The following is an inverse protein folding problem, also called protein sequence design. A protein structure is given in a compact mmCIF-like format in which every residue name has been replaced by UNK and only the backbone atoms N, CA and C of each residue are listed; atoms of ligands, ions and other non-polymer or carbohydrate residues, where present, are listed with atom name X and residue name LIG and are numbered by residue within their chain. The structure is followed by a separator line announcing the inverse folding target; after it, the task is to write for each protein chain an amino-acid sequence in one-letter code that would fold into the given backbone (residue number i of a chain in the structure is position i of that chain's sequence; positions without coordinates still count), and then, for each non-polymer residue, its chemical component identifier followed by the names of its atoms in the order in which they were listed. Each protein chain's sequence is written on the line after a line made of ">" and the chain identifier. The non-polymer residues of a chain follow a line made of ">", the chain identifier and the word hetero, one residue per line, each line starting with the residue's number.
data_IF_659335601056
#
_entry.id   IF_659335601056
#
_cell.length_a   1.000
_cell.length_b   1.000
_cell.length_c   1.000
_cell.angle_alpha   90.00
_cell.angle_beta   90.00
_cell.angle_gamma   90.00
#
_symmetry.space_group_name_H-M   'P 1'
#
loop_
_entity.id
_entity.type
_entity.pdbx_description
1 polymer ?
#
# COMPACT_ATOMS: atom_id res chain seq x y z
N UNK A 1 20.08 36.48 1.62
CA UNK A 1 19.72 36.26 0.00
C UNK A 1 20.35 34.32 0.28
N UNK A 2 18.89 33.90 0.05
CA UNK A 2 19.40 31.91 -0.33
C UNK A 2 17.54 32.11 -0.79
N UNK A 3 17.35 32.10 -1.12
CA UNK A 3 15.95 31.89 -2.52
C UNK A 3 16.42 31.03 -3.47
N UNK A 4 16.78 30.20 -3.49
CA UNK A 4 16.44 29.45 -4.66
C UNK A 4 16.70 27.70 -4.82
N UNK A 5 15.86 27.41 -4.13
CA UNK A 5 16.23 25.69 -4.58
C UNK A 5 14.33 24.94 -4.00
N UNK A 6 13.02 25.77 -4.75
CA UNK A 6 12.21 25.16 -4.70
C UNK A 6 11.29 24.79 -5.75
N UNK A 7 12.51 24.26 -6.90
CA UNK A 7 11.91 23.51 -8.53
C UNK A 7 12.10 22.37 -8.08
N UNK A 8 11.35 21.59 -8.04
CA UNK A 8 11.58 20.10 -8.40
C UNK A 8 12.02 19.15 -6.75
N UNK A 9 11.17 19.36 -5.98
CA UNK A 9 10.80 18.56 -5.02
C UNK A 9 9.81 17.39 -5.02
N UNK A 10 10.22 16.18 -5.08
CA UNK A 10 8.92 15.04 -5.61
C UNK A 10 8.32 14.95 -4.60
N UNK A 11 7.41 14.78 -4.15
CA UNK A 11 6.66 13.73 -3.46
C UNK A 11 6.63 12.36 -3.23
N UNK A 12 7.92 11.79 -1.91
CA UNK A 12 7.87 10.31 -1.86
C UNK A 12 7.58 10.04 -0.48
N UNK A 13 6.54 9.16 -0.68
CA UNK A 13 5.91 8.96 1.01
C UNK A 13 6.68 7.74 0.84
N UNK A 14 7.14 7.07 2.22
CA UNK A 14 7.70 6.09 2.49
C UNK A 14 6.88 5.22 3.59
N UNK A 15 6.47 3.89 3.00
CA UNK A 15 5.97 2.64 3.85
C UNK A 15 6.11 3.35 5.74
N UNK A 16 5.01 3.12 6.78
CA UNK A 16 5.35 3.33 8.03
C UNK A 16 6.23 2.72 8.90
N UNK A 17 7.39 2.70 9.29
CA UNK A 17 8.54 1.59 9.40
C UNK A 17 8.23 1.03 11.19
N UNK A 18 7.01 2.15 11.85
CA UNK A 18 7.02 1.53 13.09
C UNK A 18 5.78 0.59 13.15
N UNK A 19 4.79 0.72 11.99
CA UNK A 19 3.93 -0.14 11.79
C UNK A 19 4.04 -1.68 10.93
N UNK A 20 5.47 -1.43 10.82
CA UNK A 20 5.83 -2.89 10.45
C UNK A 20 6.84 -3.40 11.02
N UNK A 21 7.68 -2.68 12.06
CA UNK A 21 8.95 -2.85 13.28
C UNK A 21 7.44 -3.59 14.03
N UNK A 22 6.70 -3.28 14.48
CA UNK A 22 5.27 -3.84 15.44
C UNK A 22 5.14 -5.41 14.43
N UNK A 23 4.94 -5.39 13.64
CA UNK A 23 4.22 -7.06 12.85
C UNK A 23 5.63 -7.74 12.85
N UNK A 24 6.90 -7.52 12.64
CA UNK A 24 7.75 -8.31 12.50
C UNK A 24 8.27 -8.44 14.54
N UNK A 25 7.96 -7.85 15.12
CA UNK A 25 8.19 -7.73 16.37
C UNK A 25 7.07 -9.41 16.85
N UNK A 26 5.67 -8.99 16.72
CA UNK A 26 4.68 -10.02 16.89
C UNK A 26 4.97 -11.51 16.15
N UNK A 27 6.11 -11.29 15.02
CA UNK A 27 5.99 -12.73 14.59
C UNK A 27 6.94 -12.91 14.91
N UNK A 28 8.01 -12.47 15.84
CA UNK A 28 9.22 -13.21 16.32
C UNK A 28 8.61 -13.53 17.83
N UNK A 29 7.49 -12.82 18.55
CA UNK A 29 7.49 -13.60 19.88
C UNK A 29 6.37 -14.71 19.61
N UNK A 30 5.21 -14.63 18.39
CA UNK A 30 5.10 -15.57 17.77
C UNK A 30 6.17 -16.95 17.84
N UNK A 31 6.91 -16.56 17.19
CA UNK A 31 7.95 -18.02 16.74
C UNK A 31 8.33 -18.32 18.38
N UNK A 32 8.92 -17.67 19.00
CA UNK A 32 9.10 -17.71 20.19
C UNK A 32 8.24 -18.63 21.49
N UNK A 33 7.18 -18.00 21.14
CA UNK A 33 5.82 -19.24 21.93
C UNK A 33 5.57 -20.29 21.56
N UNK A 34 6.10 -20.52 19.91
CA UNK A 34 5.71 -21.54 19.44
C UNK A 34 6.52 -22.91 19.84
N UNK A 35 7.93 -22.33 19.38
CA UNK A 35 9.44 -23.01 20.22
C UNK A 35 8.89 -23.52 21.53
N UNK A 36 8.66 -22.42 22.82
CA UNK A 36 8.42 -22.85 23.72
C UNK A 36 7.33 -24.13 24.23
N UNK A 37 6.18 -23.83 23.59
CA UNK A 37 5.40 -24.75 23.68
C UNK A 37 5.77 -26.12 22.90
N UNK A 38 6.52 -26.27 21.70
CA UNK A 38 7.31 -27.63 21.46
C UNK A 38 8.04 -28.43 22.23
N UNK A 39 9.35 -27.42 23.19
CA UNK A 39 10.19 -27.44 24.19
C UNK A 39 10.08 -27.89 25.69
N UNK A 40 9.04 -26.98 25.98
CA UNK A 40 8.35 -27.07 27.60
C UNK A 40 7.59 -28.26 27.88
N UNK A 41 7.12 -29.07 28.96
CA UNK A 41 6.23 -30.13 29.34
C UNK A 41 4.96 -28.76 29.93
N UNK A 42 3.51 -29.44 29.08
CA UNK A 42 2.77 -29.16 29.50
C UNK A 42 1.91 -29.46 30.18
N UNK A 43 1.84 -29.59 31.38
CA UNK A 43 1.14 -29.84 32.77
C UNK A 43 -0.34 -29.77 33.03
N UNK A 44 -0.49 -28.82 32.38
CA UNK A 44 -2.16 -27.93 32.52
C UNK A 44 -2.82 -28.21 31.13
N UNK A 45 -2.30 -28.83 30.18
CA UNK A 45 -2.99 -29.19 28.63
C UNK A 45 -3.64 -30.53 28.84
N UNK A 46 -4.94 -30.81 29.10
CA UNK A 46 -5.42 -31.95 28.68
C UNK A 46 -4.81 -33.00 27.89
N UNK A 47 -4.52 -32.16 26.71
CA UNK A 47 -4.02 -33.55 25.75
C UNK A 47 -2.89 -32.75 25.32
N UNK A 48 -1.41 -32.85 25.47
CA UNK A 48 -0.57 -32.15 25.09
C UNK A 48 0.09 -32.16 23.59
N UNK A 49 -0.03 -33.64 23.54
CA UNK A 49 0.15 -33.69 21.94
C UNK A 49 -0.25 -32.94 21.16
N UNK A 50 -2.07 -32.92 21.33
CA UNK A 50 -2.80 -31.51 20.40
C UNK A 50 -2.30 -30.38 20.41
N UNK A 51 -2.11 -30.05 21.34
CA UNK A 51 -1.38 -28.46 21.73
C UNK A 51 0.19 -28.33 21.10
N UNK A 52 0.56 -29.58 20.86
CA UNK A 52 2.08 -29.14 20.56
C UNK A 52 1.72 -29.24 19.20
N UNK A 53 1.05 -30.00 18.14
CA UNK A 53 0.67 -30.39 17.15
C UNK A 53 0.05 -28.62 16.01
N UNK A 54 -1.25 -28.45 17.15
CA UNK A 54 -1.72 -27.03 16.68
C UNK A 54 -0.99 -25.84 17.30
N UNK A 55 -0.46 -25.96 18.15
CA UNK A 55 0.19 -24.35 18.37
C UNK A 55 1.50 -24.24 18.65
N UNK A 56 2.30 -25.45 18.64
CA UNK A 56 3.78 -25.27 18.28
C UNK A 56 4.20 -25.17 16.62
N UNK A 57 3.54 -26.59 15.89
CA UNK A 57 4.24 -27.56 14.27
C UNK A 57 3.40 -26.07 13.75
N UNK A 58 2.09 -25.66 13.90
CA UNK A 58 1.12 -24.80 12.64
C UNK A 58 1.85 -23.40 12.91
N UNK A 59 2.03 -22.94 14.44
CA UNK A 59 2.65 -21.20 14.09
C UNK A 59 3.91 -20.89 13.69
N UNK A 60 4.80 -21.81 13.73
CA UNK A 60 5.90 -22.03 12.84
C UNK A 60 6.22 -21.55 11.93
N UNK A 61 5.50 -21.90 10.73
CA UNK A 61 5.74 -21.36 9.71
C UNK A 61 4.57 -20.28 9.51
N UNK A 62 3.19 -20.33 10.14
CA UNK A 62 2.86 -18.76 10.08
C UNK A 62 3.62 -17.60 10.36
N UNK A 63 4.46 -17.91 11.35
CA UNK A 63 5.68 -16.84 12.12
C UNK A 63 6.33 -16.48 11.12
N UNK A 64 7.09 -17.95 10.45
CA UNK A 64 8.50 -17.76 9.63
C UNK A 64 7.61 -16.40 7.94
N UNK A 65 6.70 -16.90 8.18
CA UNK A 65 5.83 -15.89 6.95
C UNK A 65 5.27 -15.00 7.72
N UNK A 66 4.88 -14.46 8.57
CA UNK A 66 4.91 -12.66 9.01
C UNK A 66 6.55 -12.11 8.84
N UNK A 67 7.02 -12.94 9.68
CA UNK A 67 8.83 -12.21 9.66
C UNK A 67 8.94 -12.00 7.97
N UNK A 68 9.32 -12.99 7.44
CA UNK A 68 9.61 -13.20 6.13
C UNK A 68 8.92 -11.89 4.99
N UNK A 69 7.89 -11.57 5.27
CA UNK A 69 6.60 -10.96 4.60
C UNK A 69 7.81 -9.65 4.93
N UNK A 70 7.40 -9.20 6.33
CA UNK A 70 7.37 -7.94 6.64
C UNK A 70 9.20 -7.53 6.60
N UNK A 71 10.00 -8.55 6.25
CA UNK A 71 11.18 -8.45 5.89
C UNK A 71 11.39 -7.72 4.91
N UNK A 72 11.07 -8.40 4.02
CA UNK A 72 10.79 -8.44 2.19
C UNK A 72 9.95 -6.88 2.12
N UNK A 73 8.90 -6.10 2.84
CA UNK A 73 8.52 -5.35 2.97
C UNK A 73 9.56 -3.80 3.52
N UNK A 74 10.30 -4.51 4.53
CA UNK A 74 11.43 -3.46 4.78
C UNK A 74 12.72 -2.92 4.31
N UNK A 75 13.02 -3.94 3.69
CA UNK A 75 13.78 -3.95 2.82
C UNK A 75 13.78 -3.16 1.01
N UNK A 76 12.16 -3.62 0.95
CA UNK A 76 11.71 -3.27 -0.80
C UNK A 76 10.96 -1.91 -0.06
N UNK A 77 11.79 -0.94 1.16
CA UNK A 77 11.34 0.19 1.58
C UNK A 77 11.34 1.35 0.85
N UNK A 78 10.93 1.35 -0.96
CA UNK A 78 10.84 2.02 -2.00
C UNK A 78 9.52 2.82 -1.93
N UNK A 79 9.46 4.26 -1.71
CA UNK A 79 8.45 5.09 -2.29
C UNK A 79 7.54 4.48 -2.32
N UNK A 80 6.36 4.19 -1.27
CA UNK A 80 5.17 3.64 -1.64
C UNK A 80 4.80 4.46 -2.68
N UNK A 81 4.54 5.92 -2.18
CA UNK A 81 3.76 6.82 -3.09
C UNK A 81 5.33 7.70 -3.87
N UNK A 82 4.94 7.80 -4.70
CA UNK A 82 6.15 8.76 -5.62
C UNK A 82 5.29 9.79 -6.86
N UNK A 83 5.33 11.45 -6.46
CA UNK A 83 4.74 11.85 -7.55
C UNK A 83 5.71 13.02 -7.83
N UNK A 84 6.40 13.11 -8.98
CA UNK A 84 7.39 13.83 -9.65
C UNK A 84 7.15 13.92 -11.39
N UNK A 85 7.70 14.25 -11.75
CA UNK A 85 7.58 15.36 -13.22
C UNK A 85 7.32 13.86 -14.22
N UNK A 86 7.74 12.76 -13.92
CA UNK A 86 7.37 11.55 -14.34
C UNK A 86 6.20 10.75 -14.72
N UNK A 87 5.27 11.37 -13.48
CA UNK A 87 4.22 10.69 -13.50
C UNK A 87 3.80 10.28 -12.35
N UNK A 88 2.93 9.43 -11.74
CA UNK A 88 2.31 8.64 -10.21
C UNK A 88 3.03 7.43 -10.26
N UNK A 89 3.67 6.59 -9.25
CA UNK A 89 4.33 5.67 -8.51
C UNK A 89 3.35 5.46 -7.49
N UNK A 90 2.50 4.02 -7.56
CA UNK A 90 1.85 3.85 -6.34
C UNK A 90 2.19 2.02 -6.01
N UNK A 91 3.17 2.01 -5.55
CA UNK A 91 3.92 0.70 -4.02
C UNK A 91 3.08 1.08 -3.35
N UNK A 92 2.17 1.24 -2.94
CA UNK A 92 2.11 0.87 -1.36
C UNK A 92 1.32 -0.07 -1.03
N UNK A 93 1.15 -0.98 -1.65
CA UNK A 93 0.96 -2.79 -1.76
C UNK A 93 1.07 -3.67 -2.64
N UNK A 94 0.89 -4.90 -2.78
CA UNK A 94 1.05 -5.47 -3.86
C UNK A 94 0.21 -5.44 -5.43
N UNK A 95 -1.10 -4.75 -4.72
CA UNK A 95 -2.22 -4.08 -5.37
C UNK A 95 -2.20 -3.13 -6.03
N UNK A 96 -1.25 -1.66 -5.49
CA UNK A 96 -0.70 -0.88 -5.52
C UNK A 96 -0.33 -0.51 -7.72
N UNK A 97 -0.46 0.18 -7.90
CA UNK A 97 -1.16 0.44 -9.56
C UNK A 97 0.24 0.25 -10.53
N UNK A 98 1.42 0.91 -9.80
CA UNK A 98 2.93 0.97 -9.90
C UNK A 98 2.91 2.27 -10.28
N UNK A 99 3.79 2.50 -11.76
CA UNK A 99 3.80 3.45 -12.16
C UNK A 99 3.06 3.54 -13.37
N UNK A 100 2.73 5.32 -13.33
CA UNK A 100 1.57 5.65 -14.34
C UNK A 100 2.31 7.29 -14.51
N UNK A 101 2.69 7.01 -16.01
CA UNK A 101 3.18 8.27 -16.49
C UNK A 101 2.19 9.37 -17.12
N UNK A 102 2.92 10.53 -17.12
CA UNK A 102 1.37 11.62 -17.08
C UNK A 102 0.68 11.52 -18.66
N UNK A 103 1.77 11.13 -19.28
CA UNK A 103 0.58 11.60 -20.78
C UNK A 103 -0.33 10.09 -20.79
N UNK A 104 -0.32 9.09 -19.98
CA UNK A 104 -1.26 7.95 -19.75
C UNK A 104 -2.43 8.65 -19.03
N UNK A 105 -2.65 9.54 -18.38
CA UNK A 105 -3.26 9.94 -16.96
C UNK A 105 -3.98 10.73 -17.93
N UNK A 106 -5.32 10.94 -17.81
CA UNK A 106 -6.31 11.50 -18.68
C UNK A 106 -6.98 12.92 -17.56
N UNK A 107 -7.38 12.40 -16.13
CA UNK A 107 -7.46 12.92 -14.98
C UNK A 107 -7.07 12.75 -13.98
N UNK A 108 -7.22 13.59 -13.01
CA UNK A 108 -6.67 13.17 -11.22
C UNK A 108 -7.57 14.29 -10.83
N UNK A 109 -8.26 13.45 -9.22
CA UNK A 109 -9.19 13.97 -8.81
C UNK A 109 -9.38 13.37 -7.38
N UNK A 110 -9.70 14.07 -6.46
CA UNK A 110 -10.13 13.48 -4.72
C UNK A 110 -11.15 12.72 -4.86
N UNK A 111 -11.60 11.66 -4.50
CA UNK A 111 -12.79 10.74 -4.80
C UNK A 111 -12.80 10.91 -2.83
N UNK A 112 -14.27 11.20 -1.85
CA UNK A 112 -14.09 10.81 -1.11
C UNK A 112 -15.27 9.64 -0.25
N UNK A 113 -14.83 8.72 -0.16
CA UNK A 113 -15.59 7.64 0.05
C UNK A 113 -16.04 7.59 1.76
N UNK A 114 -16.90 7.47 2.29
CA UNK A 114 -17.32 7.89 3.86
C UNK A 114 -16.15 8.71 4.80
N UNK A 115 -15.04 7.80 5.22
CA UNK A 115 -14.53 8.26 6.33
C UNK A 115 -13.06 8.39 5.92
N UNK A 116 -13.00 8.33 4.44
CA UNK A 116 -11.56 7.80 3.75
C UNK A 116 -11.17 8.64 2.44
N UNK A 117 -10.52 9.25 2.13
CA UNK A 117 -10.10 10.24 0.95
C UNK A 117 -8.98 9.53 0.03
N UNK A 118 -9.24 9.49 -1.15
CA UNK A 118 -8.25 8.13 -2.00
C UNK A 118 -8.12 9.48 -3.53
N UNK A 119 -6.36 9.41 -3.77
CA UNK A 119 -6.49 10.29 -4.92
C UNK A 119 -6.09 9.31 -6.29
N UNK A 120 -7.56 9.64 -6.84
CA UNK A 120 -7.84 9.00 -8.18
C UNK A 120 -6.85 9.53 -9.41
N UNK A 121 -6.65 8.51 -10.27
CA UNK A 121 -5.89 8.72 -11.15
C UNK A 121 -6.57 7.92 -12.49
N UNK A 122 -6.73 8.64 -13.51
CA UNK A 122 -7.97 7.64 -14.44
C UNK A 122 -6.95 7.54 -15.88
N UNK A 123 -6.18 6.36 -16.43
CA UNK A 123 -6.01 6.37 -17.41
C UNK A 123 -6.67 6.89 -18.77
N UNK A 124 -5.92 7.59 -19.60
CA UNK A 124 -6.41 7.56 -21.12
C UNK A 124 -7.08 6.71 -22.05
N UNK A 125 -5.86 5.51 -21.89
CA UNK A 125 -6.80 4.30 -22.39
C UNK A 125 -7.01 3.17 -21.57
N UNK A 126 -7.42 2.65 -20.82
CA UNK A 126 -7.83 2.02 -19.94
C UNK A 126 -7.01 0.39 -20.27
N UNK A 127 -7.45 0.01 -21.08
CA UNK A 127 -7.21 -1.55 -21.78
C UNK A 127 -5.41 -1.62 -22.13
N UNK A 128 -5.04 -0.51 -22.54
CA UNK A 128 -3.59 -0.37 -22.73
C UNK A 128 -2.77 -0.32 -21.42
N UNK A 129 -3.40 0.20 -20.46
CA UNK A 129 -2.45 0.62 -19.00
C UNK A 129 -2.68 -0.85 -18.39
N UNK A 130 -3.65 -1.19 -18.23
CA UNK A 130 -4.27 -2.54 -17.83
C UNK A 130 -3.45 -3.99 -18.52
N UNK A 131 -3.12 -3.70 -19.65
CA UNK A 131 -1.90 -4.75 -19.83
C UNK A 131 -0.65 -4.80 -19.56
N UNK A 132 -0.13 -3.53 -19.12
CA UNK A 132 0.83 -3.45 -18.46
C UNK A 132 1.15 -3.67 -16.99
N UNK A 133 -0.15 -4.10 -16.28
CA UNK A 133 -0.06 -4.67 -14.82
C UNK A 133 0.03 -6.13 -14.96
N UNK A 134 -0.09 -6.56 -13.64
CA UNK A 134 0.15 -7.65 -13.23
C UNK A 134 -1.29 -8.05 -12.94
N UNK A 135 -1.54 -9.22 -12.85
CA UNK A 135 -2.80 -9.85 -13.25
C UNK A 135 -3.76 -9.20 -11.66
N UNK A 136 -2.83 -9.33 -10.61
CA UNK A 136 -3.78 -8.62 -9.54
C UNK A 136 -4.16 -7.08 -9.60
N UNK A 137 -3.18 -6.71 -9.85
CA UNK A 137 -3.51 -5.07 -10.30
C UNK A 137 -4.52 -5.27 -11.30
N UNK A 138 -4.56 -5.82 -12.25
CA UNK A 138 -5.65 -5.71 -13.65
C UNK A 138 -7.09 -5.65 -12.67
N UNK A 139 -7.24 -6.85 -12.10
CA UNK A 139 -8.09 -7.56 -11.28
C UNK A 139 -9.07 -6.29 -10.46
N UNK A 140 -8.00 -5.67 -9.65
CA UNK A 140 -8.74 -4.67 -8.72
C UNK A 140 -8.91 -3.20 -9.25
N UNK A 141 -8.21 -2.59 -10.62
CA UNK A 141 -8.31 -1.88 -11.36
C UNK A 141 -9.65 -2.36 -11.93
N UNK A 142 -10.04 -3.14 -12.82
CA UNK A 142 -11.40 -3.75 -13.50
C UNK A 142 -12.58 -3.60 -12.25
N UNK A 143 -12.76 -4.14 -10.75
CA UNK A 143 -12.89 -3.78 -10.38
C UNK A 143 -13.94 -2.48 -9.49
N UNK A 144 -13.08 -1.80 -9.53
CA UNK A 144 -12.86 -0.44 -9.03
C UNK A 144 -13.86 -0.09 -10.42
N UNK A 145 -13.39 -0.10 -11.88
CA UNK A 145 -13.99 0.30 -13.00
C UNK A 145 -15.80 0.06 -12.94
N UNK A 146 -16.11 -1.23 -12.88
CA UNK A 146 -17.24 -1.95 -12.71
C UNK A 146 -18.49 -1.34 -11.53
N UNK A 147 -17.33 -0.70 -10.66
CA UNK A 147 -18.10 -0.08 -9.40
C UNK A 147 -18.32 1.16 -9.95
N UNK A 148 -17.83 2.08 -10.83
CA UNK A 148 -18.15 3.16 -11.78
C UNK A 148 -16.60 4.03 -10.54
N UNK A 149 -16.04 3.33 -10.15
CA UNK A 149 -14.93 4.23 -9.83
C UNK A 149 -13.87 4.37 -10.36
N UNK A 150 -13.16 5.17 -9.94
CA UNK A 150 -11.74 5.48 -11.17
C UNK A 150 -10.48 4.16 -10.83
N UNK A 151 -10.29 3.54 -12.25
CA UNK A 151 -9.31 2.31 -11.91
C UNK A 151 -7.80 2.30 -11.18
N UNK A 152 -7.39 3.37 -10.83
CA UNK A 152 -6.43 4.00 -10.20
C UNK A 152 -6.79 4.51 -8.90
N UNK A 153 -7.02 4.43 -7.71
CA UNK A 153 -7.10 4.63 -6.69
C UNK A 153 -6.19 4.61 -5.17
N UNK A 154 -5.35 5.66 -5.19
CA UNK A 154 -4.20 5.58 -4.01
C UNK A 154 -4.73 6.42 -3.04
N UNK A 155 -4.61 4.87 -1.60
CA UNK A 155 -4.62 5.26 -0.35
C UNK A 155 -3.82 5.82 0.45
N UNK A 156 -3.57 6.82 0.72
CA UNK A 156 -2.14 7.62 1.43
C UNK A 156 -1.76 6.76 2.79
N UNK A 157 -3.00 6.85 3.20
CA UNK A 157 -3.22 5.98 4.86
C UNK A 157 -2.50 4.86 4.75
N UNK A 158 -2.73 3.90 3.94
CA UNK A 158 -1.70 2.56 3.46
C UNK A 158 -0.38 2.71 3.74
N UNK A 159 0.46 4.30 2.95
CA UNK A 159 1.28 4.21 3.20
C UNK A 159 1.67 5.05 4.11
N UNK A 160 1.53 6.01 4.69
CA UNK A 160 1.74 6.41 5.66
C UNK A 160 0.57 7.47 6.31
N UNK A 161 0.28 7.56 7.42
CA UNK A 161 -0.94 8.36 8.29
C UNK A 161 -0.39 9.71 7.85
N UNK A 162 0.55 9.80 8.38
CA UNK A 162 1.30 11.42 8.32
C UNK A 162 0.87 11.98 7.24
N UNK A 163 0.47 11.39 6.04
CA UNK A 163 0.01 12.02 4.68
C UNK A 163 -1.70 11.77 4.10
N UNK A 164 -2.00 12.90 3.49
CA UNK A 164 -3.11 12.49 3.01
C UNK A 164 -3.10 12.94 1.46
N UNK A 165 -4.56 12.40 0.89
CA UNK A 165 -4.86 12.59 -0.45
C UNK A 165 -5.18 14.09 -0.89
N UNK A 166 -4.83 15.08 0.09
CA UNK A 166 -4.70 16.98 -0.41
C UNK A 166 -2.98 16.91 -0.57
N UNK A 167 -2.54 16.44 0.18
CA UNK A 167 -0.94 16.18 -0.36
C UNK A 167 -0.43 15.75 -1.63
N UNK A 168 -0.65 14.66 -2.21
CA UNK A 168 -0.72 14.11 -3.13
C UNK A 168 -1.04 15.30 -4.37
N UNK A 169 -2.80 15.56 -3.99
CA UNK A 169 -3.01 16.63 -5.00
C UNK A 169 -2.31 18.29 -5.14
N UNK A 170 -1.67 18.49 -4.46
CA UNK A 170 -0.67 19.06 -4.18
C UNK A 170 0.55 19.31 -4.92
N UNK A 171 0.79 17.99 -4.60
CA UNK A 171 1.87 17.54 -5.84
C UNK A 171 1.76 17.31 -6.89
N UNK A 172 0.63 16.77 -7.71
CA UNK A 172 0.15 16.57 -8.66
C UNK A 172 -0.17 18.06 -9.10
N UNK A 173 -0.49 19.11 -8.86
CA UNK A 173 -0.83 20.78 -9.19
C UNK A 173 0.55 21.41 -9.26
N UNK A 174 1.89 20.85 -9.14
CA UNK A 174 3.23 21.30 -9.26
C UNK A 174 3.32 20.69 -10.12
N UNK A 175 2.94 19.40 -10.90
CA UNK A 175 3.72 18.81 -11.92
C UNK A 175 2.63 18.67 -13.12
N UNK A 176 1.53 18.60 -13.20
CA UNK A 176 0.61 18.26 -14.26
C UNK A 176 -0.57 18.93 -13.55
N UNK A 177 -0.95 20.24 -13.31
CA UNK A 177 -2.01 20.76 -12.94
C UNK A 177 -3.42 21.09 -13.69
N UNK A 178 -2.92 20.87 -15.34
CA UNK A 178 -4.05 19.98 -16.10
C UNK A 178 -4.70 19.21 -16.29
N UNK A 179 -4.27 18.00 -15.28
CA UNK A 179 -4.91 17.01 -15.27
C UNK A 179 -5.83 17.42 -13.83
N UNK A 180 -5.78 18.12 -12.98
CA UNK A 180 -6.64 18.26 -11.95
C UNK A 180 -8.26 18.34 -12.52
N UNK A 181 -8.84 17.35 -11.83
CA UNK A 181 -10.24 17.71 -11.91
C UNK A 181 -11.18 18.22 -10.95
N UNK A 182 -12.20 18.04 -10.39
CA UNK A 182 -13.33 19.05 -9.66
C UNK A 182 -13.01 17.54 -8.79
N UNK A 183 -13.64 17.69 -7.15
CA UNK A 183 -13.96 16.46 -5.87
C UNK A 183 -15.15 16.24 -6.87
N UNK A 184 -15.25 14.82 -6.97
CA UNK A 184 -16.02 14.23 -7.69
C UNK A 184 -16.52 13.27 -6.19
N UNK A 185 -17.58 13.26 -5.79
CA UNK A 185 -18.70 12.42 -4.81
C UNK A 185 -19.08 11.38 -5.28
N UNK A 186 -18.95 10.01 -5.02
CA UNK A 186 -19.92 8.84 -6.09
C UNK A 186 -21.22 8.96 -5.66
N UNK A 187 -22.02 8.91 -7.48
CA UNK A 187 -23.16 8.74 -7.49
C UNK A 187 -23.09 7.29 -6.89
N UNK A 188 -24.34 7.38 -5.57
CA UNK A 188 -24.96 6.24 -5.26
C UNK A 188 -26.38 6.59 -5.61
#
# INVERSE_FOLDING_TARGET
>A
MSKENTATERLSITANVVLLGSYLFMGVCLLAGAILVLTQPLPFAENPMIMKVGMGWVMIPVSLFIICSNIIKIVRRRNAIVIDESGITDNTDSMGSGFTPWEQISEVFLLRLKDDTYLCAVPTDYDSWASTRNRRQARLAQANKDMGFAPNRIQFKKANDKYTAQDGLAAVRRFAPEKITRIRKPKY
#
